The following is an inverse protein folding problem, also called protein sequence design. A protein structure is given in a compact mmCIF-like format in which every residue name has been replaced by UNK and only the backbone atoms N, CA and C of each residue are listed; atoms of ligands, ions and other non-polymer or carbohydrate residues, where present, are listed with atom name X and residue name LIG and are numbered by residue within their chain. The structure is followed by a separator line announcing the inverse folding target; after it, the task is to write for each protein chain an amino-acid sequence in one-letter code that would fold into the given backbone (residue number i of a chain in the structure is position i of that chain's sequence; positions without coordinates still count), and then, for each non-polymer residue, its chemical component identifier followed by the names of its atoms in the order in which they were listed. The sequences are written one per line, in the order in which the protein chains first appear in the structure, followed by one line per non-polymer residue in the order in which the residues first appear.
data_IF_425857577614
#
_entry.id   IF_425857577614
#
_cell.length_a   1.000
_cell.length_b   1.000
_cell.length_c   1.000
_cell.angle_alpha   90.00
_cell.angle_beta   90.00
_cell.angle_gamma   90.00
#
_symmetry.space_group_name_H-M   'P 1'
#
loop_
_entity.id
_entity.type
_entity.pdbx_description
1 polymer ?
#
# COMPACT_ATOMS: atom_id res chain seq x y z
N UNK A 1 -12.74 -12.22 3.25
CA UNK A 1 -13.39 -11.17 2.78
C UNK A 1 -14.49 -11.89 2.72
N UNK A 2 -15.76 -10.55 2.21
CA UNK A 2 -17.15 -10.80 2.14
C UNK A 2 -17.90 -9.72 0.70
N UNK A 3 -18.65 -10.21 -0.11
CA UNK A 3 -19.53 -9.78 -0.74
C UNK A 3 -21.11 -9.23 -0.32
N UNK A 4 -21.47 -8.24 0.07
CA UNK A 4 -22.52 -8.29 0.75
C UNK A 4 -23.34 -7.76 -0.31
N UNK A 5 -25.00 -7.80 -0.29
CA UNK A 5 -26.11 -7.04 -1.40
C UNK A 5 -27.16 -6.91 -0.96
N UNK A 6 -27.14 -5.65 -0.67
CA UNK A 6 -28.80 -5.15 -0.17
C UNK A 6 -29.82 -5.70 -0.87
N UNK A 7 -30.73 -6.28 -0.56
CA UNK A 7 -31.45 -6.75 -0.46
C UNK A 7 -32.78 -6.12 -1.66
N UNK A 8 -32.96 -4.89 -1.25
CA UNK A 8 -34.23 -4.02 -1.36
C UNK A 8 -33.63 -2.66 -2.83
N UNK A 9 -32.13 -2.47 -2.31
CA UNK A 9 -31.96 -1.84 -3.26
C UNK A 9 -30.93 -2.21 -4.54
N UNK A 10 -30.32 -3.79 -4.20
CA UNK A 10 -29.33 -4.15 -4.80
C UNK A 10 -28.09 -3.21 -4.75
N UNK A 11 -27.56 -2.54 -3.83
CA UNK A 11 -26.29 -1.94 -3.85
C UNK A 11 -25.56 -3.31 -2.69
N UNK A 12 -23.87 -2.91 -3.26
CA UNK A 12 -23.17 -3.86 -2.76
C UNK A 12 -22.07 -3.70 -2.43
N UNK A 13 -21.34 -4.33 -1.37
CA UNK A 13 -20.31 -3.69 -0.78
C UNK A 13 -19.33 -4.71 -0.65
N UNK A 14 -17.81 -5.00 -0.86
CA UNK A 14 -16.92 -5.63 -0.14
C UNK A 14 -16.15 -5.32 0.70
N UNK A 15 -16.33 -6.15 2.21
CA UNK A 15 -16.05 -6.39 3.08
C UNK A 15 -14.45 -7.06 3.37
N UNK A 16 -13.46 -6.61 3.36
CA UNK A 16 -11.86 -7.14 4.50
C UNK A 16 -11.89 -6.81 5.74
N UNK A 17 -11.77 -8.14 6.16
CA UNK A 17 -11.60 -8.45 7.78
C UNK A 17 -10.07 -8.10 8.39
N UNK A 18 -10.34 -6.93 9.08
CA UNK A 18 -9.06 -6.42 9.76
C UNK A 18 -8.92 -7.06 11.44
N UNK A 19 -8.07 -7.48 12.13
CA UNK A 19 -7.96 -8.01 12.97
C UNK A 19 -6.95 -7.42 13.76
N UNK A 20 -5.99 -6.12 13.75
CA UNK A 20 -5.35 -5.19 14.24
C UNK A 20 -6.30 -4.78 15.60
N UNK A 21 -5.70 -4.42 16.58
CA UNK A 21 -6.19 -3.53 17.62
C UNK A 21 -6.66 -2.46 17.04
N UNK A 22 -5.84 -1.81 15.82
CA UNK A 22 -5.67 -0.51 15.35
C UNK A 22 -5.74 -0.82 14.22
N UNK A 23 -7.14 -0.48 13.50
CA UNK A 23 -7.32 -0.39 12.07
C UNK A 23 -7.08 1.26 11.42
N UNK A 24 -6.73 1.36 11.05
CA UNK A 24 -6.62 2.82 9.95
C UNK A 24 -7.55 2.64 9.20
N UNK A 25 -8.16 4.00 8.67
CA UNK A 25 -8.80 3.78 7.59
C UNK A 25 -8.51 3.74 6.29
N UNK A 26 -9.67 3.38 5.10
CA UNK A 26 -8.86 2.69 4.27
C UNK A 26 -8.00 3.84 3.22
N UNK A 27 -8.26 5.02 3.58
CA UNK A 27 -8.01 6.05 2.88
C UNK A 27 -6.16 6.62 3.34
N UNK A 28 -6.32 5.98 4.43
CA UNK A 28 -5.10 6.33 5.20
C UNK A 28 -4.03 5.38 5.22
N UNK A 29 -5.08 4.22 4.98
CA UNK A 29 -3.84 2.68 4.62
C UNK A 29 -3.48 2.86 3.25
N UNK A 30 -4.50 3.27 2.03
CA UNK A 30 -4.27 2.72 0.71
C UNK A 30 -3.19 4.14 0.36
N UNK A 31 -3.54 5.31 1.10
CA UNK A 31 -2.80 6.41 0.22
C UNK A 31 -1.48 7.13 1.17
N UNK A 32 -0.47 7.67 0.56
CA UNK A 32 0.20 8.55 1.13
C UNK A 32 0.58 9.98 0.75
N UNK A 33 -0.06 11.45 0.87
CA UNK A 33 -0.99 12.46 0.65
C UNK A 33 -1.70 11.99 -0.90
N UNK A 34 -1.45 12.08 -1.65
CA UNK A 34 -2.30 11.74 -3.34
C UNK A 34 -1.74 10.88 -3.78
N UNK A 35 -0.80 9.86 -3.38
CA UNK A 35 -0.05 8.58 -4.15
C UNK A 35 -0.45 7.30 -3.30
N UNK A 36 -0.83 6.41 -4.34
CA UNK A 36 -1.78 5.01 -4.03
C UNK A 36 -0.10 4.05 -4.04
N UNK A 37 -0.16 3.66 -2.48
CA UNK A 37 0.77 2.82 -1.59
C UNK A 37 0.26 1.53 -1.59
N UNK A 38 -0.59 1.17 -1.63
CA UNK A 38 -1.56 0.28 -1.21
C UNK A 38 -2.87 -0.19 -2.19
N UNK A 39 -3.02 -1.17 -3.14
CA UNK A 39 -3.93 -1.17 -4.05
C UNK A 39 -5.27 -3.05 -3.81
N UNK A 40 -5.35 -2.93 -2.51
CA UNK A 40 -5.86 -4.36 -2.10
C UNK A 40 -7.24 -4.03 -2.03
N UNK A 41 -7.55 -2.90 -1.69
CA UNK A 41 -9.39 -2.24 -1.39
C UNK A 41 -9.70 -1.77 -3.33
N UNK A 42 -8.77 -1.32 -3.93
CA UNK A 42 -9.62 -0.84 -5.26
C UNK A 42 -9.56 -1.76 -5.92
N UNK A 43 -8.44 -2.61 -5.98
CA UNK A 43 -8.56 -4.34 -6.99
C UNK A 43 -9.91 -4.92 -6.51
N UNK A 44 -10.27 -5.01 -5.60
CA UNK A 44 -11.70 -6.06 -5.43
C UNK A 44 -12.54 -5.69 -6.34
N UNK A 45 -13.07 -4.61 -6.68
CA UNK A 45 -13.99 -4.30 -7.79
C UNK A 45 -13.91 -5.00 -9.00
N UNK A 46 -12.61 -5.30 -9.36
CA UNK A 46 -12.17 -5.96 -10.84
C UNK A 46 -12.30 -7.55 -10.60
N UNK A 47 -12.29 -7.66 -9.19
CA UNK A 47 -12.66 -9.17 -8.86
C UNK A 47 -14.17 -9.52 -9.00
N UNK A 48 -14.76 -8.68 -8.51
CA UNK A 48 -16.54 -8.23 -8.46
C UNK A 48 -16.86 -8.36 -9.97
N UNK A 49 -16.52 -8.00 -10.23
CA UNK A 49 -16.56 -7.35 -11.80
C UNK A 49 -16.56 -9.04 -12.62
N UNK A 50 -15.32 -9.65 -12.98
CA UNK A 50 -15.05 -11.12 -13.13
C UNK A 50 -15.94 -11.97 -12.29
N UNK A 51 -16.44 -11.68 -11.54
CA UNK A 51 -17.61 -12.70 -11.01
C UNK A 51 -18.51 -12.49 -11.60
N UNK A 52 -19.06 -11.56 -12.94
CA UNK A 52 -20.33 -11.29 -12.91
C UNK A 52 -21.16 -10.37 -12.57
N UNK A 53 -20.72 -10.18 -11.68
CA UNK A 53 -21.19 -8.65 -10.30
C UNK A 53 -21.28 -7.14 -11.15
N UNK A 54 -22.35 -6.95 -11.71
CA UNK A 54 -22.37 -5.89 -12.84
C UNK A 54 -23.16 -4.73 -11.64
N UNK A 55 -22.10 -3.19 -11.76
CA UNK A 55 -22.64 -2.16 -11.14
C UNK A 55 -21.51 -1.83 -9.76
N UNK A 56 -22.10 -0.51 -9.57
CA UNK A 56 -21.21 0.21 -8.45
C UNK A 56 -21.17 -0.72 -7.58
N UNK A 57 -19.58 -1.18 -7.00
CA UNK A 57 -19.44 -1.57 -5.70
C UNK A 57 -18.95 -0.67 -4.46
N UNK A 58 -19.38 -0.61 -3.62
CA UNK A 58 -18.48 -0.30 -1.98
C UNK A 58 -17.54 -1.00 -1.86
N UNK A 59 -16.26 -0.57 -1.13
CA UNK A 59 -15.39 -1.03 -0.51
C UNK A 59 -15.16 -0.44 1.19
N UNK A 60 -14.76 -1.56 1.90
CA UNK A 60 -14.73 -0.79 2.99
C UNK A 60 -14.08 -2.37 4.07
N UNK A 61 -13.72 -1.80 4.86
CA UNK A 61 -13.00 -2.97 6.21
C UNK A 61 -14.00 -3.15 7.42
N UNK A 62 -14.08 -4.13 7.66
CA UNK A 62 -14.75 -4.55 9.18
C UNK A 62 -13.39 -4.66 9.98
N UNK A 63 -13.27 -3.41 11.00
CA UNK A 63 -12.69 -3.66 11.82
C UNK A 63 -12.46 -4.66 13.35
N UNK A 64 -11.94 -5.65 13.40
CA UNK A 64 -12.22 -6.63 14.56
C UNK A 64 -10.85 -6.34 15.67
N UNK A 65 -11.14 -5.64 16.21
CA UNK A 65 -10.02 -5.01 17.96
C UNK A 65 -9.86 -5.98 18.77
N UNK A 66 -9.87 -6.73 19.60
CA UNK A 66 -9.87 -7.07 20.98
C UNK A 66 -10.67 -6.13 21.70
N UNK A 67 -10.79 -5.12 21.80
CA UNK A 67 -12.32 -4.64 22.29
C UNK A 67 -13.60 -4.64 21.14
N UNK A 68 -14.82 -5.47 21.98
CA UNK A 68 -15.46 -5.72 21.08
C UNK A 68 -16.58 -4.64 20.72
N UNK A 69 -16.32 -3.32 21.75
CA UNK A 69 -16.82 -2.23 21.54
C UNK A 69 -16.61 -1.49 20.22
N UNK A 70 -15.57 -1.46 19.63
CA UNK A 70 -14.71 -0.77 18.31
C UNK A 70 -14.90 -1.88 17.28
N UNK A 71 -15.57 -2.57 17.41
CA UNK A 71 -16.07 -3.09 16.38
C UNK A 71 -17.04 -2.75 15.43
N UNK A 72 -16.17 -2.28 14.26
CA UNK A 72 -17.32 -1.68 13.54
C UNK A 72 -16.58 -1.35 11.52
N UNK A 73 -17.81 -1.13 10.91
CA UNK A 73 -17.48 -0.91 9.20
C UNK A 73 -16.45 0.36 9.24
N UNK A 74 -15.66 0.41 8.50
CA UNK A 74 -14.65 1.61 7.90
C UNK A 74 -14.84 1.73 6.29
N UNK A 75 -16.03 2.46 5.90
CA UNK A 75 -16.20 2.84 4.21
C UNK A 75 -15.17 3.78 3.80
N UNK A 76 -14.83 2.86 2.64
CA UNK A 76 -13.87 4.19 1.46
C UNK A 76 -14.69 4.64 0.78
N UNK A 77 -14.19 6.45 1.43
CA UNK A 77 -14.73 7.52 0.73
C UNK A 77 -14.39 7.96 -1.04
N UNK A 78 -13.77 6.90 -1.59
CA UNK A 78 -13.34 6.86 -2.74
C UNK A 78 -13.90 7.32 -4.01
N UNK A 79 -13.81 8.38 -4.43
CA UNK A 79 -14.35 8.78 -6.28
C UNK A 79 -14.07 7.52 -7.20
N UNK A 80 -14.79 7.77 -8.42
CA UNK A 80 -14.69 7.27 -9.06
C UNK A 80 -13.02 7.64 -9.88
N UNK A 81 -13.05 8.98 -10.17
CA UNK A 81 -11.41 9.23 -10.51
C UNK A 81 -10.51 8.95 -9.70
N UNK A 82 -10.78 8.82 -8.59
CA UNK A 82 -9.54 8.46 -7.63
C UNK A 82 -9.14 6.42 -7.71
N UNK A 83 -10.46 6.15 -7.95
CA UNK A 83 -10.54 4.49 -8.68
C UNK A 83 -9.88 4.32 -9.75
N UNK A 84 -9.99 5.06 -10.74
CA UNK A 84 -8.70 5.15 -12.30
C UNK A 84 -7.52 5.12 -11.68
N UNK A 85 -7.40 6.22 -10.96
CA UNK A 85 -5.87 6.63 -10.74
C UNK A 85 -5.32 5.26 -10.01
N UNK A 86 -5.70 4.47 -9.28
CA UNK A 86 -5.57 3.22 -8.59
C UNK A 86 -4.85 2.45 -9.86
N UNK A 87 -6.19 2.53 -10.57
CA UNK A 87 -6.10 1.32 -11.99
C UNK A 87 -4.81 1.89 -12.55
N UNK A 88 -4.61 3.34 -12.87
CA UNK A 88 -3.31 3.51 -13.62
C UNK A 88 -1.89 3.21 -13.12
N UNK A 89 -2.21 3.61 -11.74
CA UNK A 89 -1.19 2.69 -10.72
C UNK A 89 -0.86 1.25 -10.83
N UNK A 90 -1.99 0.47 -10.76
CA UNK A 90 -1.82 -0.65 -10.80
C UNK A 90 -1.19 -1.36 -12.38
N UNK A 91 -1.88 -0.60 -13.04
CA UNK A 91 -1.12 -0.71 -15.06
C UNK A 91 0.37 -0.43 -14.75
N UNK A 92 1.06 0.59 -14.73
CA UNK A 92 2.21 1.20 -14.09
C UNK A 92 2.96 -0.22 -13.18
N UNK A 93 2.37 -0.28 -12.41
CA UNK A 93 3.79 -1.20 -11.30
C UNK A 93 3.51 -2.75 -12.59
N UNK A 94 2.43 -3.29 -12.94
CA UNK A 94 2.39 -4.07 -14.16
C UNK A 94 3.31 -4.04 -14.86
N UNK A 95 3.48 -3.24 -15.70
CA UNK A 95 3.93 -2.52 -17.00
C UNK A 95 5.92 -2.99 -16.00
N UNK A 96 6.17 -2.40 -15.04
CA UNK A 96 7.11 -2.17 -14.38
C UNK A 96 7.92 -3.37 -14.08
N UNK A 97 6.99 -4.21 -13.28
CA UNK A 97 7.37 -5.71 -13.53
C UNK A 97 7.52 -6.24 -14.74
N UNK A 98 6.73 -6.76 -15.15
CA UNK A 98 6.96 -7.17 -16.80
C UNK A 98 8.42 -6.76 -17.26
N UNK A 99 8.73 -5.51 -17.25
CA UNK A 99 9.93 -5.01 -17.50
C UNK A 99 11.60 -5.37 -16.83
N UNK A 100 11.31 -6.05 -15.33
CA UNK A 100 12.15 -6.28 -14.46
C UNK A 100 12.84 -5.40 -14.02
N UNK A 101 11.65 -4.04 -13.66
CA UNK A 101 12.23 -2.61 -13.67
C UNK A 101 12.04 -2.43 -11.92
N UNK A 102 12.85 -2.82 -11.11
CA UNK A 102 12.40 -2.50 -9.42
C UNK A 102 13.39 -1.49 -8.63
N UNK A 103 14.20 -0.86 -9.63
CA UNK A 103 15.13 0.43 -9.06
C UNK A 103 14.36 1.59 -9.25
N UNK A 104 14.43 2.63 -8.47
CA UNK A 104 15.28 2.58 -7.02
C UNK A 104 14.66 1.92 -5.74
N UNK A 105 15.29 1.17 -4.67
CA UNK A 105 14.67 1.46 -3.87
C UNK A 105 14.50 2.23 -2.55
N UNK A 106 13.64 2.07 -1.80
CA UNK A 106 13.31 3.01 -0.80
C UNK A 106 14.46 3.67 0.06
N UNK A 107 15.03 4.31 0.60
CA UNK A 107 15.67 4.70 2.05
C UNK A 107 14.99 5.35 2.67
N UNK A 108 14.87 5.14 4.16
CA UNK A 108 14.85 3.42 4.14
C UNK A 108 14.40 2.63 3.78
N UNK A 109 14.58 1.36 3.81
CA UNK A 109 13.94 -0.16 3.48
C UNK A 109 12.85 -0.05 4.38
N UNK A 110 11.63 -0.78 3.40
CA UNK A 110 10.26 -0.57 4.38
C UNK A 110 10.63 -1.66 5.47
N UNK A 111 10.27 -1.65 6.92
CA UNK A 111 10.34 -2.56 7.81
C UNK A 111 9.26 -3.76 7.83
N UNK A 112 8.91 -4.35 6.61
CA UNK A 112 8.26 -5.45 6.46
C UNK A 112 8.88 -6.39 5.94
N UNK A 113 10.22 -6.27 5.31
CA UNK A 113 11.05 -6.81 4.78
C UNK A 113 12.19 -7.42 5.25
N UNK A 114 12.46 -7.03 7.23
CA UNK A 114 13.44 -7.05 8.37
C UNK A 114 14.37 -8.78 7.91
N UNK A 115 13.39 -9.87 7.61
CA UNK A 115 13.61 -11.32 7.58
C UNK A 115 14.80 -11.13 6.57
N UNK A 116 14.37 -10.55 4.88
CA UNK A 116 15.70 -10.44 4.09
C UNK A 116 16.32 -9.44 4.07
N UNK A 117 16.21 -8.77 5.16
CA UNK A 117 17.54 -7.58 5.26
C UNK A 117 19.01 -8.27 5.46
N UNK A 118 18.77 -9.01 5.80
CA UNK A 118 21.03 -10.05 5.75
C UNK A 118 21.05 -10.84 4.20
N UNK A 119 19.97 -11.08 3.81
CA UNK A 119 20.33 -11.50 2.30
C UNK A 119 20.15 -10.08 1.00
N UNK A 120 19.30 -9.31 1.61
CA UNK A 120 19.12 -7.82 0.72
C UNK A 120 20.60 -6.86 1.10
N UNK A 121 21.20 -6.96 1.81
CA UNK A 121 22.80 -6.55 2.54
C UNK A 121 22.31 -5.58 2.90
N UNK A 122 20.72 -5.23 3.25
CA UNK A 122 20.45 -3.74 3.82
C UNK A 122 21.22 -3.17 4.92
N UNK A 123 21.53 -2.07 4.95
CA UNK A 123 22.48 -1.28 6.00
C UNK A 123 23.95 -1.64 5.85
N UNK A 124 24.47 -2.72 5.22
CA UNK A 124 25.59 -3.25 5.22
C UNK A 124 26.41 -2.30 4.81
N UNK A 125 26.44 -0.95 3.29
CA UNK A 125 27.24 -0.35 2.62
C UNK A 125 26.83 0.91 3.11
N UNK A 126 26.49 1.31 3.98
CA UNK A 126 26.02 2.64 4.27
C UNK A 126 27.72 2.81 4.92
N UNK A 127 28.80 2.36 5.15
CA UNK A 127 30.37 2.87 6.18
C UNK A 127 31.05 3.04 5.21
N UNK A 128 31.15 2.87 3.93
CA UNK A 128 32.40 2.56 3.42
C UNK A 128 32.48 4.01 2.31
N UNK A 129 31.41 4.55 2.10
CA UNK A 129 31.63 5.67 1.33
C UNK A 129 31.38 7.39 1.77
N UNK A 130 31.88 7.32 3.39
CA UNK A 130 31.99 8.64 4.55
C UNK A 130 33.46 8.36 4.75
N UNK A 131 34.45 7.78 4.38
CA UNK A 131 35.93 7.87 4.66
C UNK A 131 37.17 8.22 3.75
N UNK A 132 36.33 8.74 2.87
CA UNK A 132 37.27 9.54 1.64
C UNK A 132 37.06 10.57 1.01
N UNK A 133 36.45 11.62 1.92
CA UNK A 133 36.77 13.16 1.49
C UNK A 133 37.44 13.81 2.76
N UNK A 134 37.99 13.13 3.64
CA UNK A 134 38.69 13.64 4.84
C UNK A 134 39.98 13.67 4.99
N UNK A 135 40.68 13.72 3.87
CA UNK A 135 42.62 13.83 3.80
C UNK A 135 42.93 14.57 2.71
N UNK A 136 42.75 15.45 2.37
CA UNK A 136 43.62 16.38 1.48
C UNK A 136 43.00 18.00 1.67
N UNK A 137 44.18 18.07 3.25
CA UNK A 137 44.77 19.80 2.85
C UNK A 137 45.94 20.17 3.59
N UNK A 138 46.98 19.95 2.51
CA UNK A 138 48.56 19.78 3.13
C UNK A 138 49.10 21.06 3.66
N UNK A 139 49.93 21.01 4.53
CA UNK A 139 50.62 21.98 5.42
C UNK A 139 51.25 22.92 3.74
N UNK A 140 51.48 24.53 4.40
CA UNK A 140 52.42 25.49 4.11
C UNK A 140 52.06 26.48 4.25
N UNK A 141 51.66 27.21 4.93
CA UNK A 141 52.41 28.86 4.58
C UNK A 141 52.06 30.26 5.90
N UNK A 142 53.49 29.72 6.60
CA UNK A 142 54.01 31.41 7.16
C UNK A 142 54.71 31.25 8.27
#
# INVERSE_FOLDING_TARGET
DRIDVHESTGQRIVFDYKTSDRVDPPDKTHRKKTEWVDLQLPLYRHLVAALGIDGPVELAYIALPKDVAKVGELIAEWTPAELDEADETARRVVRAIRRGLFWPPTDPPPAFFDEFAAICQDGQFGAALADEEGDDNGEDAA
#
